data_IF_754418901993
#
_entry.id   IF_754418901993
#
_cell.length_a   1.000
_cell.length_b   1.000
_cell.length_c   1.000
_cell.angle_alpha   90.00
_cell.angle_beta   90.00
_cell.angle_gamma   90.00
#
_symmetry.space_group_name_H-M   'P 1'
#
loop_
_entity.id
_entity.type
_entity.pdbx_description
1 polymer ?
#
# COMPACT_ATOMS: atom_id res chain seq x y z
N UNK A 1 -35.29 25.22 67.63
CA UNK A 1 -34.69 26.23 66.89
C UNK A 1 -34.37 24.68 65.49
N UNK A 2 -34.89 25.18 64.69
CA UNK A 2 -35.03 24.28 63.51
C UNK A 2 -33.99 24.88 62.18
N UNK A 3 -33.72 23.48 61.76
CA UNK A 3 -32.15 23.22 60.70
C UNK A 3 -32.33 24.06 59.61
N UNK A 4 -31.08 24.56 59.00
CA UNK A 4 -30.61 25.26 57.77
C UNK A 4 -29.57 24.93 57.73
N UNK A 5 -29.34 23.19 57.09
CA UNK A 5 -28.50 23.00 56.24
C UNK A 5 -28.60 22.02 54.96
N UNK A 6 -29.96 22.61 54.29
CA UNK A 6 -30.14 22.19 52.96
C UNK A 6 -29.02 22.79 52.21
N UNK A 7 -28.51 21.51 52.03
CA UNK A 7 -27.34 22.09 50.94
C UNK A 7 -28.21 21.68 49.65
N UNK A 8 -28.85 22.62 48.87
CA UNK A 8 -29.05 22.73 47.43
C UNK A 8 -28.26 23.27 46.64
N UNK A 9 -27.30 23.11 46.39
CA UNK A 9 -26.97 23.14 45.15
C UNK A 9 -27.02 22.15 44.29
N UNK A 10 -27.75 22.02 43.62
CA UNK A 10 -27.45 20.68 42.32
C UNK A 10 -27.85 21.56 40.91
N UNK A 11 -26.60 22.23 40.75
CA UNK A 11 -25.99 23.06 39.60
C UNK A 11 -26.66 22.27 38.63
N UNK A 12 -27.75 22.54 37.81
CA UNK A 12 -28.62 22.71 36.67
C UNK A 12 -27.78 22.73 35.74
N UNK A 13 -27.18 21.94 35.26
CA UNK A 13 -25.96 22.09 33.73
C UNK A 13 -27.16 21.64 32.89
N UNK A 14 -27.25 22.70 32.32
CA UNK A 14 -27.58 22.87 31.04
C UNK A 14 -27.26 22.42 29.85
N UNK A 15 -27.68 21.10 28.94
CA UNK A 15 -26.49 21.02 27.25
C UNK A 15 -26.24 22.01 27.02
N UNK A 16 -24.88 22.00 26.45
CA UNK A 16 -24.29 22.67 25.60
C UNK A 16 -25.46 23.19 24.58
N UNK A 17 -25.38 24.46 24.16
CA UNK A 17 -26.15 25.18 22.66
C UNK A 17 -25.54 24.57 21.59
N UNK A 18 -24.47 24.24 21.04
CA UNK A 18 -24.35 23.90 19.69
C UNK A 18 -23.90 22.35 20.21
N UNK A 19 -24.31 21.38 18.92
CA UNK A 19 -24.45 20.05 18.70
C UNK A 19 -23.01 19.63 18.25
N UNK A 20 -22.44 18.57 19.01
CA UNK A 20 -20.87 18.16 19.30
C UNK A 20 -20.51 17.55 17.68
N UNK A 21 -20.09 18.41 16.99
CA UNK A 21 -19.37 18.31 15.54
C UNK A 21 -18.05 17.15 15.38
N UNK A 22 -17.65 16.97 16.46
CA UNK A 22 -16.33 16.43 16.82
C UNK A 22 -16.55 15.01 16.45
N UNK A 23 -17.40 14.28 15.44
CA UNK A 23 -16.96 13.32 15.09
C UNK A 23 -16.79 13.50 13.48
N UNK A 24 -17.45 14.56 12.71
CA UNK A 24 -16.61 14.70 11.68
C UNK A 24 -15.21 15.67 11.04
N UNK A 25 -14.49 15.92 12.57
CA UNK A 25 -13.42 16.61 12.78
C UNK A 25 -12.10 16.00 12.18
N UNK A 26 -11.64 16.46 11.12
CA UNK A 26 -10.14 15.81 10.79
C UNK A 26 -9.15 15.59 11.70
N UNK A 27 -8.54 14.24 12.01
CA UNK A 27 -7.79 14.14 12.78
C UNK A 27 -6.30 14.80 12.93
N UNK A 28 -5.64 15.41 13.79
CA UNK A 28 -4.00 16.53 13.98
C UNK A 28 -2.85 15.55 12.82
N UNK A 29 -3.31 13.79 13.26
CA UNK A 29 -2.03 13.45 13.10
C UNK A 29 -2.38 13.22 11.28
N UNK A 30 -0.63 12.78 10.90
CA UNK A 30 -0.36 12.37 9.09
C UNK A 30 -1.20 11.52 8.61
N UNK A 31 -0.80 10.32 9.25
CA UNK A 31 -1.60 9.12 9.16
C UNK A 31 -3.16 9.29 9.57
N UNK A 32 -3.22 9.41 10.33
CA UNK A 32 -5.17 10.10 10.60
C UNK A 32 -5.85 10.86 9.50
N UNK A 33 -4.85 11.65 8.85
CA UNK A 33 -5.16 12.48 7.91
C UNK A 33 -5.22 11.59 6.56
N UNK A 34 -4.33 10.76 6.39
CA UNK A 34 -4.41 9.58 5.38
C UNK A 34 -5.56 8.90 5.28
N UNK A 35 -5.48 8.06 6.83
CA UNK A 35 -7.00 7.06 6.83
C UNK A 35 -8.27 7.90 6.56
N UNK A 36 -8.57 9.07 7.27
CA UNK A 36 -9.32 10.25 7.00
C UNK A 36 -10.02 10.37 5.51
N UNK A 37 -8.53 10.75 4.62
CA UNK A 37 -8.83 10.84 3.32
C UNK A 37 -9.44 9.54 2.51
N UNK A 38 -8.64 8.30 3.29
CA UNK A 38 -9.40 7.35 1.92
C UNK A 38 -10.52 6.90 2.38
N UNK A 39 -10.88 6.80 4.02
CA UNK A 39 -12.31 6.43 4.31
C UNK A 39 -13.73 7.69 3.86
N UNK A 40 -13.31 8.59 3.70
CA UNK A 40 -14.04 9.73 3.04
C UNK A 40 -14.20 9.17 1.32
N UNK A 41 -13.46 8.79 0.65
CA UNK A 41 -12.64 8.42 -0.84
C UNK A 41 -13.88 7.31 -0.69
N UNK A 42 -14.07 6.41 0.50
CA UNK A 42 -14.65 4.74 0.15
C UNK A 42 -16.28 5.06 0.11
N UNK A 43 -16.65 5.61 1.29
CA UNK A 43 -17.33 6.49 1.64
C UNK A 43 -18.39 7.34 0.43
N UNK A 44 -17.80 8.44 -0.58
CA UNK A 44 -17.95 8.69 -1.26
C UNK A 44 -18.31 8.15 -2.99
N UNK A 45 -18.44 6.78 -2.81
CA UNK A 45 -18.82 5.93 -3.81
C UNK A 45 -19.73 5.60 -3.55
N UNK A 46 -21.08 5.88 -4.56
CA UNK A 46 -22.59 5.79 -4.28
C UNK A 46 -22.91 4.35 -4.27
N UNK A 47 -22.42 3.61 -5.15
CA UNK A 47 -22.45 1.94 -4.15
C UNK A 47 -22.44 2.30 -2.90
N UNK A 48 -21.31 2.59 -2.19
CA UNK A 48 -21.25 1.97 -0.69
C UNK A 48 -21.94 3.05 -0.31
N UNK A 49 -22.39 3.56 -0.43
CA UNK A 49 -23.01 4.85 0.39
C UNK A 49 -24.45 4.37 0.35
N UNK A 50 -24.95 3.53 -0.33
CA UNK A 50 -26.02 2.81 -0.34
C UNK A 50 -26.05 1.68 0.92
N UNK A 51 -25.19 0.72 0.89
CA UNK A 51 -25.05 -0.44 1.20
C UNK A 51 -25.25 -0.56 2.54
N UNK A 52 -25.92 -1.44 3.53
CA UNK A 52 -26.05 -1.59 5.20
C UNK A 52 -24.34 -1.21 5.41
N UNK A 53 -24.41 -1.17 7.31
CA UNK A 53 -22.89 -0.92 7.77
C UNK A 53 -22.06 -2.46 7.60
N UNK A 54 -23.41 -3.52 7.43
CA UNK A 54 -23.13 -4.93 7.79
C UNK A 54 -22.67 -5.40 6.29
N UNK A 55 -23.02 -4.98 5.15
CA UNK A 55 -22.64 -5.33 4.06
C UNK A 55 -21.31 -4.86 3.37
N UNK A 56 -21.41 -3.28 3.76
CA UNK A 56 -19.75 -2.79 3.66
C UNK A 56 -18.72 -4.02 4.40
N UNK A 57 -18.97 -4.44 5.68
CA UNK A 57 -17.77 -5.37 6.44
C UNK A 57 -17.69 -6.54 5.52
N UNK A 58 -18.65 -6.77 5.18
CA UNK A 58 -18.53 -8.28 3.87
C UNK A 58 -17.43 -8.03 2.87
N UNK A 59 -18.03 -7.17 2.04
CA UNK A 59 -17.43 -6.63 0.51
C UNK A 59 -15.95 -6.29 0.62
N UNK A 60 -15.24 -5.82 1.81
CA UNK A 60 -14.30 -5.21 2.14
C UNK A 60 -13.59 -6.56 2.95
N UNK A 61 -13.83 -7.29 3.14
CA UNK A 61 -13.49 -8.83 3.78
C UNK A 61 -13.44 -9.38 2.48
N UNK A 62 -14.12 -9.86 1.33
CA UNK A 62 -14.56 -10.57 0.56
C UNK A 62 -12.86 -9.98 -0.23
N UNK A 63 -12.74 -8.62 -0.88
CA UNK A 63 -12.42 -8.20 -1.28
C UNK A 63 -10.69 -7.82 -1.09
N UNK A 64 -10.78 -7.57 -0.13
CA UNK A 64 -9.04 -8.08 1.12
C UNK A 64 -8.60 -9.69 0.88
N UNK A 65 -9.59 -10.61 0.78
CA UNK A 65 -9.19 -11.99 0.86
C UNK A 65 -8.66 -12.52 -0.71
N UNK A 66 -9.47 -11.58 -1.55
CA UNK A 66 -9.26 -12.11 -3.02
C UNK A 66 -8.19 -11.11 -3.08
N UNK A 67 -8.00 -10.12 -3.04
CA UNK A 67 -6.33 -8.92 -3.18
C UNK A 67 -5.44 -10.00 -2.62
N UNK A 68 -5.36 -10.06 -1.36
CA UNK A 68 -4.65 -11.22 -0.46
C UNK A 68 -4.17 -12.46 -1.52
N UNK A 69 -4.88 -13.18 -1.91
CA UNK A 69 -5.13 -14.28 -2.69
C UNK A 69 -4.18 -14.12 -4.25
N UNK A 70 -4.73 -12.73 -5.19
CA UNK A 70 -4.10 -12.37 -5.95
C UNK A 70 -2.52 -12.30 -5.61
N UNK A 71 -2.40 -11.11 -4.61
CA UNK A 71 -1.14 -10.66 -4.20
C UNK A 71 0.01 -12.28 -3.99
N UNK A 72 -0.87 -13.15 -3.24
CA UNK A 72 -0.10 -14.42 -3.05
C UNK A 72 0.30 -14.87 -4.19
N UNK A 73 -0.34 -15.02 -4.97
CA UNK A 73 -0.44 -15.59 -6.60
C UNK A 73 0.55 -14.83 -7.20
N UNK A 74 0.69 -13.29 -7.45
CA UNK A 74 1.65 -12.96 -8.52
C UNK A 74 2.82 -12.76 -7.59
N UNK A 75 3.19 -12.91 -5.90
CA UNK A 75 4.19 -12.77 -5.92
C UNK A 75 5.03 -14.43 -5.92
N UNK A 76 4.07 -15.70 -6.24
CA UNK A 76 4.74 -16.61 -5.95
C UNK A 76 4.93 -17.27 -6.80
N UNK A 77 3.98 -16.97 -8.33
CA UNK A 77 3.94 -17.61 -10.03
C UNK A 77 4.55 -16.49 -10.44
N UNK A 78 5.01 -14.84 -10.68
CA UNK A 78 5.33 -14.18 -11.47
C UNK A 78 6.56 -13.65 -11.48
N UNK A 79 7.52 -13.93 -10.58
CA UNK A 79 9.14 -14.69 -10.67
C UNK A 79 9.39 -15.45 -11.84
N UNK A 80 8.47 -16.71 -11.75
CA UNK A 80 8.63 -17.39 -12.28
C UNK A 80 8.61 -17.44 -14.09
N UNK A 81 7.26 -16.52 -14.29
CA UNK A 81 6.40 -16.30 -15.66
C UNK A 81 7.81 -15.08 -16.34
N UNK A 82 8.00 -14.07 -15.23
CA UNK A 82 9.00 -12.97 -15.76
C UNK A 82 10.62 -13.70 -16.56
N UNK A 83 10.77 -14.80 -15.88
CA UNK A 83 12.16 -15.27 -16.04
C UNK A 83 12.14 -16.35 -17.80
N UNK A 84 10.89 -16.86 -18.27
CA UNK A 84 10.61 -17.18 -19.01
C UNK A 84 10.57 -16.19 -20.23
N UNK A 85 9.50 -15.34 -20.29
CA UNK A 85 9.12 -13.83 -20.49
C UNK A 85 10.50 -13.33 -20.73
N UNK A 86 11.23 -12.77 -20.24
CA UNK A 86 12.22 -12.31 -20.22
C UNK A 86 13.58 -12.50 -21.20
N UNK A 87 13.65 -14.18 -21.35
CA UNK A 87 14.29 -15.01 -22.08
C UNK A 87 13.83 -14.42 -23.78
N UNK A 88 12.49 -14.49 -24.10
CA UNK A 88 11.76 -14.11 -25.21
C UNK A 88 11.78 -13.07 -25.35
N UNK A 89 11.44 -11.89 -24.48
CA UNK A 89 11.51 -10.46 -24.94
C UNK A 89 13.14 -9.95 -25.47
N UNK A 90 14.00 -10.52 -25.09
CA UNK A 90 15.73 -10.50 -25.47
C UNK A 90 15.32 -10.93 -26.12
N UNK A 91 15.25 -12.09 -27.46
CA UNK A 91 15.24 -12.42 -28.27
C UNK A 91 14.91 -11.50 -29.06
N UNK A 92 13.37 -11.47 -28.91
CA UNK A 92 12.68 -10.33 -29.68
C UNK A 92 12.97 -8.71 -30.04
N UNK A 93 13.52 -8.17 -28.89
CA UNK A 93 14.28 -7.11 -28.43
C UNK A 93 16.35 -6.61 -29.46
N UNK A 94 16.65 -7.86 -29.21
CA UNK A 94 18.21 -8.05 -29.30
C UNK A 94 18.61 -8.82 -30.44
N UNK A 95 17.54 -9.78 -30.99
CA UNK A 95 17.74 -10.37 -32.41
C UNK A 95 19.11 -11.36 -32.46
N UNK A 96 19.37 -11.44 -31.39
CA UNK A 96 20.85 -12.03 -30.81
C UNK A 96 20.99 -13.03 -29.35
N UNK A 97 21.46 -13.59 -29.31
CA UNK A 97 21.73 -14.26 -27.98
C UNK A 97 22.87 -12.99 -26.95
N UNK A 98 22.14 -12.41 -26.74
CA UNK A 98 22.59 -11.08 -26.40
C UNK A 98 22.66 -10.55 -24.97
N UNK A 99 21.97 -11.74 -23.99
CA UNK A 99 21.71 -11.28 -22.73
C UNK A 99 22.49 -11.52 -21.93
N UNK A 100 23.65 -12.74 -22.52
CA UNK A 100 24.74 -12.80 -21.48
C UNK A 100 25.77 -11.86 -21.90
N UNK A 101 26.45 -11.66 -22.44
CA UNK A 101 27.36 -10.98 -23.09
C UNK A 101 27.44 -9.21 -22.62
N UNK A 102 25.89 -8.57 -22.90
CA UNK A 102 25.68 -7.42 -22.59
C UNK A 102 25.49 -7.29 -21.51
N UNK A 103 25.02 -8.40 -20.34
CA UNK A 103 25.07 -8.22 -18.44
C UNK A 103 26.65 -8.46 -18.21
N UNK A 104 27.04 -9.21 -19.14
CA UNK A 104 28.36 -8.99 -18.56
C UNK A 104 29.56 -8.15 -18.85
N UNK A 105 28.79 -7.11 -19.82
CA UNK A 105 29.58 -5.77 -20.33
C UNK A 105 29.12 -5.04 -19.57
N UNK A 106 28.04 -5.07 -19.29
CA UNK A 106 27.30 -3.70 -18.39
C UNK A 106 28.12 -3.47 -16.70
N UNK A 107 28.31 -5.24 -16.13
CA UNK A 107 28.61 -5.48 -15.05
C UNK A 107 29.79 -4.93 -14.88
N UNK A 108 30.90 -5.02 -16.05
CA UNK A 108 32.04 -4.73 -15.98
C UNK A 108 33.09 -5.76 -16.01
N UNK A 109 32.82 -7.37 -15.71
CA UNK A 109 33.42 -8.22 -15.57
C UNK A 109 34.35 -8.63 -16.84
N UNK A 110 33.88 -8.34 -17.88
CA UNK A 110 34.62 -8.37 -18.67
C UNK A 110 35.94 -8.23 -19.75
N UNK A 111 36.22 -6.87 -18.70
CA UNK A 111 37.36 -6.53 -19.84
C UNK A 111 38.58 -6.88 -18.78
N UNK A 112 38.23 -7.42 -17.60
CA UNK A 112 39.68 -7.17 -16.84
C UNK A 112 40.29 -9.24 -17.01
N UNK A 113 39.96 -9.81 -17.67
CA UNK A 113 40.42 -10.93 -17.90
C UNK A 113 41.30 -11.70 -19.59
N UNK A 114 40.70 -10.20 -20.33
CA UNK A 114 40.67 -10.42 -21.62
C UNK A 114 42.78 -9.81 -21.62
N UNK A 115 42.93 -8.45 -21.36
CA UNK A 115 43.88 -7.65 -21.06
C UNK A 115 45.11 -8.67 -20.39
N UNK A 116 44.59 -9.46 -19.37
CA UNK A 116 45.97 -10.00 -18.90
C UNK A 116 46.10 -11.41 -19.77
N UNK A 117 45.13 -11.88 -20.73
CA UNK A 117 45.85 -13.08 -21.10
C UNK A 117 46.15 -12.36 -22.15
N UNK A 118 46.14 -11.39 -22.77
CA UNK A 118 47.16 -10.69 -24.16
C UNK A 118 47.94 -10.39 -23.52
N UNK A 119 48.70 -9.68 -22.52
CA UNK A 119 49.71 -9.54 -21.71
C UNK A 119 50.65 -10.94 -21.75
N UNK A 120 50.51 -11.88 -21.30
CA UNK A 120 50.69 -13.41 -20.84
C UNK A 120 51.50 -13.82 -22.59
N UNK A 121 50.98 -13.51 -23.63
CA UNK A 121 51.47 -13.86 -24.96
C UNK A 121 52.61 -12.60 -25.44
N UNK A 122 53.13 -11.97 -25.33
CA UNK A 122 53.76 -11.24 -25.80
C UNK A 122 55.15 -10.65 -24.77
N UNK A 123 55.18 -11.50 -23.45
CA UNK A 123 56.78 -12.21 -22.90
C UNK A 123 57.32 -13.87 -23.35
#
# INVERSE_FOLDING_TARGET
MPDSSVTAASSTRLPPAKPNHDFTRRPSSKLGVFFWRQRMWIESTFVLSMLEPWEKILLLTIFFAFSLLLFTGVYKYMPQHLIFLRGRAVYYLWGQEGGERFLWQWLGLAGEGMVNASLHKEL
#
